data_IF_494006750950
#
_entry.id   IF_494006750950
#
_cell.length_a   1.000
_cell.length_b   1.000
_cell.length_c   1.000
_cell.angle_alpha   90.00
_cell.angle_beta   90.00
_cell.angle_gamma   90.00
#
_symmetry.space_group_name_H-M   'P 1'
#
loop_
_entity.id
_entity.type
_entity.pdbx_description
1 polymer ?
#
# COMPACT_ATOMS: atom_id res chain seq x y z
N UNK A 1 -13.88 -8.25 34.11
CA UNK A 1 -14.31 -6.72 33.44
C UNK A 1 -14.26 -6.38 32.29
N UNK A 2 -14.74 -6.77 31.28
CA UNK A 2 -14.46 -6.40 29.44
C UNK A 2 -14.51 -5.15 29.11
N UNK A 3 -12.86 -4.95 28.69
CA UNK A 3 -12.67 -3.53 28.19
C UNK A 3 -11.93 -3.80 26.81
N UNK A 4 -12.98 -4.00 25.99
CA UNK A 4 -12.61 -4.25 24.22
C UNK A 4 -11.19 -3.19 24.42
N UNK A 5 -10.26 -3.76 23.83
CA UNK A 5 -8.83 -3.35 23.29
C UNK A 5 -9.46 -2.13 22.00
N UNK A 6 -9.65 -0.97 22.21
CA UNK A 6 -10.16 0.17 21.47
C UNK A 6 -9.36 -0.18 20.40
N UNK A 7 -9.54 -0.37 19.38
CA UNK A 7 -8.77 -0.49 17.74
C UNK A 7 -8.69 1.10 17.49
N UNK A 8 -6.88 1.77 17.71
CA UNK A 8 -7.69 3.36 17.14
C UNK A 8 -7.06 3.07 15.99
N UNK A 9 -8.66 3.72 14.87
CA UNK A 9 -8.64 3.79 13.83
C UNK A 9 -8.75 5.07 13.67
N UNK A 10 -7.49 5.65 12.48
CA UNK A 10 -7.44 6.96 12.92
C UNK A 10 -7.60 7.61 11.39
N UNK A 11 -8.55 8.74 10.54
CA UNK A 11 -9.02 8.91 9.58
C UNK A 11 -9.12 10.49 9.47
N UNK A 12 -7.66 11.01 9.01
CA UNK A 12 -7.49 12.48 8.40
C UNK A 12 -7.34 12.69 7.04
N UNK A 13 -8.13 12.00 6.35
CA UNK A 13 -8.26 11.89 5.09
C UNK A 13 -8.93 13.29 4.56
N UNK A 14 -8.28 14.47 3.31
CA UNK A 14 -9.13 15.29 3.38
C UNK A 14 -8.96 16.62 4.00
N UNK A 15 -8.15 16.59 5.26
CA UNK A 15 -7.61 17.75 6.14
C UNK A 15 -7.07 18.63 5.40
N UNK A 16 -6.79 18.58 4.53
CA UNK A 16 -5.53 19.88 3.88
C UNK A 16 -4.32 19.94 4.72
N UNK A 17 -3.99 18.41 5.07
CA UNK A 17 -2.51 18.41 5.58
C UNK A 17 -1.18 18.59 4.98
N UNK A 18 -0.09 19.31 5.22
CA UNK A 18 0.90 19.54 4.70
C UNK A 18 1.85 18.68 5.26
N UNK A 19 3.58 18.50 4.77
CA UNK A 19 4.53 18.29 5.50
C UNK A 19 4.86 16.87 5.13
N UNK A 20 5.76 16.08 6.21
CA UNK A 20 6.12 15.03 6.17
C UNK A 20 5.02 13.78 7.17
N UNK A 21 5.56 12.78 6.99
CA UNK A 21 4.72 11.55 7.42
C UNK A 21 6.23 10.79 8.21
N UNK A 22 6.26 10.50 9.46
CA UNK A 22 7.25 9.40 10.10
C UNK A 22 6.02 8.47 10.73
N UNK A 23 6.16 7.54 9.84
CA UNK A 23 5.52 5.98 10.25
C UNK A 23 5.69 5.59 11.52
N UNK A 24 6.61 5.56 12.37
CA UNK A 24 7.12 5.45 13.69
C UNK A 24 6.05 6.04 14.65
N UNK A 25 5.25 6.95 14.50
CA UNK A 25 4.74 7.46 15.18
C UNK A 25 3.07 6.76 15.52
N UNK A 26 2.76 6.09 14.38
CA UNK A 26 1.97 5.68 14.34
C UNK A 26 1.52 4.40 15.71
N UNK A 27 0.19 4.81 16.47
CA UNK A 27 0.00 4.10 17.74
C UNK A 27 -0.02 2.62 17.58
N UNK A 28 0.62 2.14 18.53
CA UNK A 28 0.90 0.44 18.62
C UNK A 28 -0.29 -0.43 18.31
N UNK A 29 -1.13 -0.05 18.76
CA UNK A 29 -2.72 -0.47 18.67
C UNK A 29 -3.74 -0.09 17.36
N UNK A 30 -3.19 0.87 16.62
CA UNK A 30 -3.90 1.08 15.53
C UNK A 30 -4.18 -0.25 14.37
N UNK A 31 -5.69 -0.18 14.18
CA UNK A 31 -5.90 -1.16 12.93
C UNK A 31 -6.08 -0.47 11.68
N UNK A 32 -5.86 0.99 11.84
CA UNK A 32 -6.64 1.72 10.27
C UNK A 32 -5.64 3.36 10.64
N UNK A 33 -5.16 3.15 9.48
CA UNK A 33 -4.47 4.47 9.06
C UNK A 33 -5.22 5.50 7.82
N UNK A 34 -5.44 6.27 7.75
CA UNK A 34 -6.16 6.81 7.06
C UNK A 34 -5.03 8.61 6.74
N UNK A 35 -4.91 8.44 5.72
CA UNK A 35 -4.45 10.48 5.27
C UNK A 35 -4.31 10.74 4.29
N UNK A 36 -5.75 9.93 3.53
CA UNK A 36 -5.66 10.04 1.71
C UNK A 36 -6.11 11.61 1.04
N UNK A 37 -5.71 12.17 0.33
CA UNK A 37 -6.11 13.56 0.01
C UNK A 37 -5.76 14.66 0.22
N UNK A 38 -4.48 14.91 1.20
CA UNK A 38 -3.99 16.09 1.63
C UNK A 38 -2.58 16.02 0.66
N UNK A 39 -1.92 17.04 1.17
CA UNK A 39 -0.76 17.55 0.20
C UNK A 39 0.72 17.34 1.06
N UNK A 40 0.39 16.02 1.63
CA UNK A 40 1.64 15.62 2.34
C UNK A 40 2.63 15.05 1.44
N UNK A 41 4.03 15.04 1.53
CA UNK A 41 5.30 14.80 1.18
C UNK A 41 6.41 14.35 1.49
N UNK A 42 7.40 13.99 1.08
CA UNK A 42 8.71 13.40 1.61
C UNK A 42 8.20 12.00 0.98
N UNK A 43 9.30 11.19 1.85
CA UNK A 43 9.33 9.37 1.29
C UNK A 43 8.57 8.94 2.50
N UNK A 44 8.36 7.75 2.32
CA UNK A 44 7.69 6.85 3.40
C UNK A 44 8.41 5.80 3.59
N UNK A 45 8.74 5.33 5.00
CA UNK A 45 9.71 3.86 4.94
C UNK A 45 8.32 3.09 5.90
N UNK A 46 7.93 2.26 4.76
CA UNK A 46 7.05 1.41 5.24
C UNK A 46 7.28 0.15 6.14
N UNK A 47 8.52 -0.12 6.37
CA UNK A 47 9.37 -0.93 7.58
C UNK A 47 8.58 -0.49 8.86
N UNK A 48 8.36 0.49 9.16
CA UNK A 48 8.19 1.25 10.50
C UNK A 48 6.51 1.65 10.67
N UNK A 49 5.99 0.32 9.92
CA UNK A 49 4.18 0.33 9.86
C UNK A 49 4.42 -1.12 11.39
N UNK A 50 3.20 -0.49 12.54
CA UNK A 50 3.37 -1.19 13.55
C UNK A 50 2.44 -2.97 13.31
N UNK A 51 2.88 -3.88 13.38
CA UNK A 51 2.47 -5.30 13.50
C UNK A 51 0.95 -5.78 13.60
N UNK A 52 -0.07 -4.75 14.41
CA UNK A 52 -1.25 -5.08 14.37
C UNK A 52 -2.13 -4.11 12.81
N UNK A 53 -1.25 -3.39 11.80
CA UNK A 53 -2.18 -2.22 11.21
C UNK A 53 -3.06 -3.51 10.04
N UNK A 54 -3.75 -2.98 9.61
CA UNK A 54 -4.90 -3.93 8.72
C UNK A 54 -4.57 -2.64 7.77
N UNK A 55 -5.50 -1.51 7.81
CA UNK A 55 -5.60 -0.60 6.82
C UNK A 55 -4.63 0.29 6.56
N UNK A 56 -3.80 1.09 5.80
CA UNK A 56 -3.55 1.90 5.38
C UNK A 56 -3.55 2.44 3.88
N UNK A 57 -4.10 3.91 4.10
CA UNK A 57 -4.45 4.89 2.86
C UNK A 57 -3.40 6.22 3.01
N UNK A 58 -2.59 6.01 1.84
CA UNK A 58 -1.84 7.50 2.04
C UNK A 58 -2.19 7.69 0.73
N UNK A 59 -3.07 7.89 0.01
CA UNK A 59 -3.17 7.77 -1.63
C UNK A 59 -3.59 9.53 -1.81
N UNK A 60 -3.65 9.51 -2.48
CA UNK A 60 -3.62 11.40 -3.39
C UNK A 60 -3.10 12.58 -2.77
N UNK A 61 -1.68 12.22 -2.67
CA UNK A 61 -0.94 12.81 -1.82
C UNK A 61 0.03 13.42 -3.10
N UNK A 62 1.61 13.68 -2.24
CA UNK A 62 2.73 14.12 -2.52
C UNK A 62 3.50 13.32 -2.67
N UNK A 63 3.75 12.42 -1.69
CA UNK A 63 4.45 11.20 -1.20
C UNK A 63 5.57 11.12 -2.57
N UNK A 64 7.11 11.21 -1.91
CA UNK A 64 8.09 10.09 -2.93
C UNK A 64 9.21 9.68 -2.88
N UNK A 65 9.71 9.18 -3.59
CA UNK A 65 11.08 7.98 -2.97
C UNK A 65 10.49 6.81 -3.55
N UNK A 66 11.19 5.58 -3.05
CA UNK A 66 11.04 4.22 -2.98
C UNK A 66 11.01 4.19 -1.98
N UNK A 67 9.67 2.68 -1.91
CA UNK A 67 8.99 1.80 -1.03
C UNK A 67 9.08 0.39 -0.91
N UNK A 68 9.01 -0.30 0.30
CA UNK A 68 10.05 -1.19 0.32
C UNK A 68 8.16 -2.31 0.63
N UNK A 69 7.75 -3.03 -0.48
CA UNK A 69 6.85 -3.80 -0.23
C UNK A 69 7.04 -5.29 0.28
N UNK A 70 8.18 -5.86 0.33
CA UNK A 70 8.90 -7.03 1.01
C UNK A 70 8.88 -7.17 2.67
N UNK A 71 8.51 -6.40 3.21
CA UNK A 71 8.38 -5.93 4.90
C UNK A 71 7.78 -5.57 4.96
N UNK A 72 6.49 -5.79 4.41
CA UNK A 72 5.01 -4.86 5.31
C UNK A 72 4.58 -5.95 6.33
N UNK A 73 3.57 -5.79 7.40
CA UNK A 73 3.14 -6.59 8.59
C UNK A 73 2.46 -7.36 8.15
N UNK A 74 2.39 -8.53 8.50
CA UNK A 74 1.54 -9.41 8.42
C UNK A 74 0.02 -9.82 8.40
N UNK A 75 -0.23 -8.65 9.08
CA UNK A 75 -1.69 -8.23 9.71
C UNK A 75 -2.37 -7.58 8.61
N UNK A 76 -1.89 -6.96 7.01
CA UNK A 76 -1.58 -5.68 6.52
C UNK A 76 -2.85 -6.48 5.68
N UNK A 77 -4.09 -5.97 5.52
CA UNK A 77 -5.09 -6.51 4.69
C UNK A 77 -5.52 -5.57 3.49
N UNK A 78 -5.00 -3.66 3.42
CA UNK A 78 -5.28 -3.01 2.68
C UNK A 78 -3.90 -2.82 2.34
N UNK A 79 -3.50 -2.05 1.50
CA UNK A 79 -2.66 -0.87 1.29
C UNK A 79 -2.82 -0.06 -0.08
N UNK A 80 -3.24 0.93 0.28
CA UNK A 80 -3.30 2.20 -1.02
C UNK A 80 -1.88 3.30 -0.78
N UNK A 81 -1.58 3.68 -2.18
CA UNK A 81 -0.28 4.39 -2.43
C UNK A 81 -0.58 5.11 -3.75
N UNK A 82 -1.63 5.14 -4.19
CA UNK A 82 -2.63 5.50 -5.20
C UNK A 82 -2.15 6.98 -5.16
N UNK A 83 -2.07 7.48 -6.61
CA UNK A 83 -2.00 8.71 -6.62
C UNK A 83 -1.15 9.49 -6.07
N UNK A 84 0.34 9.20 -6.39
CA UNK A 84 1.74 9.79 -5.42
C UNK A 84 2.78 10.22 -6.53
N UNK A 85 3.74 10.72 -6.24
CA UNK A 85 5.14 10.34 -6.46
C UNK A 85 6.10 9.32 -6.23
N UNK A 86 5.73 8.19 -6.08
CA UNK A 86 6.64 7.09 -5.55
C UNK A 86 6.81 6.31 -6.78
N UNK A 87 8.37 6.40 -6.86
CA UNK A 87 9.18 5.37 -7.79
C UNK A 87 10.22 4.37 -7.34
N UNK A 88 11.02 4.04 -8.50
CA UNK A 88 11.62 2.50 -8.31
C UNK A 88 10.63 1.08 -8.09
N UNK A 89 11.72 0.08 -7.91
CA UNK A 89 10.73 -0.75 -8.80
C UNK A 89 10.31 -1.41 -7.08
N UNK A 90 9.54 -2.55 -7.67
CA UNK A 90 8.35 -3.18 -6.24
C UNK A 90 8.64 -4.69 -6.65
N UNK A 91 8.90 -4.82 -5.37
CA UNK A 91 8.64 -6.20 -5.84
C UNK A 91 7.27 -6.98 -4.90
N UNK A 92 6.52 -7.82 -5.63
CA UNK A 92 5.17 -8.09 -5.03
C UNK A 92 5.28 -9.50 -4.80
N UNK A 93 5.92 -10.36 -4.73
CA UNK A 93 6.88 -11.26 -4.36
C UNK A 93 6.77 -12.05 -3.05
N UNK A 94 6.47 -11.21 -1.95
CA UNK A 94 6.36 -10.83 -0.63
C UNK A 94 5.15 -10.53 -0.29
N UNK A 95 4.26 -9.93 -0.46
CA UNK A 95 3.21 -9.74 -0.13
C UNK A 95 2.48 -10.49 1.41
N UNK A 96 2.13 -9.67 2.06
CA UNK A 96 1.34 -10.51 3.22
C UNK A 96 -0.20 -11.47 2.67
N UNK A 97 0.16 -12.82 3.67
CA UNK A 97 -0.80 -13.69 2.83
C UNK A 97 -2.79 -13.63 3.07
N UNK A 98 -2.66 -12.12 3.86
CA UNK A 98 -3.80 -11.62 4.07
C UNK A 98 -4.20 -10.76 3.46
N UNK A 99 -3.15 -9.83 2.43
CA UNK A 99 -3.55 -8.99 1.62
C UNK A 99 -4.50 -9.34 0.47
N UNK A 100 -5.62 -7.96 0.76
CA UNK A 100 -7.06 -8.74 -0.45
C UNK A 100 -6.93 -7.31 -1.67
N UNK A 101 -6.32 -6.29 -1.16
CA UNK A 101 -6.44 -4.90 -1.65
C UNK A 101 -4.95 -4.27 -1.82
N UNK A 102 -3.99 -3.80 -3.15
CA UNK A 102 -3.02 -3.32 -3.28
C UNK A 102 -3.39 -2.40 -4.25
N UNK A 103 -3.68 -0.81 -3.81
CA UNK A 103 -3.36 0.37 -5.03
C UNK A 103 -1.84 1.12 -5.04
N UNK A 104 -1.25 0.80 -6.28
CA UNK A 104 0.45 1.52 -6.54
C UNK A 104 -0.29 2.20 -7.45
N UNK A 105 -1.72 2.55 -8.20
CA UNK A 105 -1.71 3.04 -9.53
C UNK A 105 -1.35 4.81 -9.34
N UNK A 106 -1.14 5.25 -10.69
CA UNK A 106 -0.73 6.85 -10.57
C UNK A 106 0.38 7.11 -9.89
N UNK A 107 1.60 5.99 -10.08
CA UNK A 107 2.84 6.47 -9.33
C UNK A 107 3.63 6.26 -10.82
N UNK A 108 5.04 6.47 -10.06
CA UNK A 108 6.36 6.08 -10.82
C UNK A 108 7.06 4.67 -10.84
N UNK A 109 6.16 3.71 -10.40
CA UNK A 109 6.82 2.92 -10.20
C UNK A 109 7.04 2.15 -11.64
N UNK A 110 8.38 1.53 -11.42
CA UNK A 110 8.79 0.36 -12.66
C UNK A 110 9.55 -0.93 -12.18
N UNK A 111 10.03 -1.48 -13.39
CA UNK A 111 10.89 -2.52 -13.50
C UNK A 111 9.46 -4.43 -13.51
N UNK A 112 10.12 -5.01 -13.04
CA UNK A 112 9.54 -6.40 -13.19
C UNK A 112 8.76 -7.32 -11.76
N UNK A 113 8.07 -7.72 -11.74
CA UNK A 113 7.64 -8.97 -10.65
C UNK A 113 6.73 -10.36 -11.29
N UNK A 114 6.82 -10.79 -10.38
CA UNK A 114 5.81 -12.45 -11.01
C UNK A 114 4.60 -12.07 -10.10
N UNK A 115 3.71 -11.73 -10.84
CA UNK A 115 2.53 -11.59 -10.33
C UNK A 115 1.81 -13.50 -10.49
N UNK A 116 2.27 -14.48 -10.64
CA UNK A 116 2.09 -15.77 -9.83
C UNK A 116 1.89 -16.14 -8.69
N UNK A 117 3.03 -15.31 -8.00
CA UNK A 117 3.45 -15.01 -6.35
C UNK A 117 2.34 -14.29 -5.28
N UNK A 118 1.32 -13.32 -6.37
CA UNK A 118 0.94 -12.54 -5.43
C UNK A 118 -0.11 -13.41 -4.25
N UNK A 119 -0.37 -13.25 -3.29
CA UNK A 119 -1.12 -13.76 -2.43
C UNK A 119 -2.61 -14.51 -2.97
N UNK A 120 -3.63 -15.72 -2.25
CA UNK A 120 -3.88 -15.86 -2.51
C UNK A 120 -5.88 -15.34 -2.52
N UNK A 121 -5.47 -14.61 -1.01
CA UNK A 121 -6.41 -14.09 -0.73
C UNK A 121 -6.34 -12.31 -1.39
N UNK A 122 -5.88 -12.05 -2.50
CA UNK A 122 -5.63 -10.81 -3.21
C UNK A 122 -6.62 -11.01 -4.19
N UNK A 123 -7.60 -9.91 -4.17
CA UNK A 123 -9.00 -9.74 -4.75
C UNK A 123 -8.95 -8.48 -5.57
N UNK A 124 -7.92 -7.74 -5.41
CA UNK A 124 -7.41 -6.57 -6.48
C UNK A 124 -6.64 -5.87 -6.29
N UNK A 125 -5.77 -5.93 -7.81
CA UNK A 125 -4.52 -5.25 -7.85
C UNK A 125 -4.61 -4.25 -8.93
N UNK A 126 -4.15 -2.37 -8.27
CA UNK A 126 -4.33 -1.91 -9.52
C UNK A 126 -2.83 -1.44 -9.33
N UNK A 127 -2.27 -1.28 -10.80
CA UNK A 127 -1.01 -0.89 -11.24
C UNK A 127 -1.24 -0.12 -12.34
N UNK A 128 -2.23 0.17 -12.73
CA UNK A 128 -2.26 1.32 -13.59
C UNK A 128 -1.72 2.97 -13.95
N UNK A 129 -1.43 3.04 -14.85
CA UNK A 129 -0.76 4.84 -14.74
C UNK A 129 1.25 4.09 -14.29
N UNK A 130 1.05 2.35 -13.99
CA UNK A 130 2.68 2.33 -13.81
C UNK A 130 3.64 2.02 -14.56
N UNK A 131 4.69 1.97 -14.64
CA UNK A 131 5.59 1.10 -15.92
C UNK A 131 5.89 -0.52 -15.13
N UNK A 132 5.33 -1.13 -14.72
CA UNK A 132 5.62 -2.34 -13.81
C UNK A 132 4.98 -3.50 -15.22
N UNK A 133 5.79 -4.37 -14.94
CA UNK A 133 5.90 -5.50 -15.98
C UNK A 133 6.03 -6.13 -14.78
N UNK A 134 5.74 -7.80 -15.68
CA UNK A 134 5.60 -9.04 -14.82
C UNK A 134 5.47 -10.79 -15.66
N UNK A 135 5.57 -11.09 -15.25
CA UNK A 135 5.02 -12.78 -15.52
C UNK A 135 3.78 -13.37 -14.93
N UNK A 136 2.80 -13.94 -15.49
CA UNK A 136 1.61 -14.51 -14.88
C UNK A 136 1.37 -16.10 -15.41
N UNK A 137 1.55 -16.77 -14.29
CA UNK A 137 1.17 -18.59 -14.55
C UNK A 137 0.16 -18.17 -14.68
N UNK A 138 -0.33 -19.03 -15.69
CA UNK A 138 -1.92 -19.57 -16.12
C UNK A 138 -2.69 -20.52 -15.26
N UNK A 139 -2.22 -20.76 -13.94
CA UNK A 139 -3.23 -21.15 -13.41
C UNK A 139 -3.79 -20.09 -11.88
N UNK A 140 -3.70 -19.57 -12.11
CA UNK A 140 -4.01 -18.05 -11.20
C UNK A 140 -5.41 -17.24 -11.62
N UNK A 141 -6.37 -17.21 -10.87
CA UNK A 141 -7.67 -16.75 -10.85
C UNK A 141 -7.91 -15.24 -10.48
N UNK A 142 -7.30 -14.50 -11.58
CA UNK A 142 -7.40 -13.33 -11.39
C UNK A 142 -8.14 -12.22 -12.21
N UNK A 143 -8.85 -11.29 -11.69
CA UNK A 143 -9.11 -10.48 -12.50
C UNK A 143 -7.64 -9.13 -12.72
N UNK A 144 -7.03 -8.96 -13.27
CA UNK A 144 -6.06 -8.77 -13.46
C UNK A 144 -6.40 -7.39 -14.18
N UNK A 145 -6.77 -6.38 -13.72
CA UNK A 145 -6.98 -4.66 -14.58
C UNK A 145 -5.93 -4.19 -14.83
N UNK A 146 -4.94 -4.96 -16.23
CA UNK A 146 -3.88 -4.62 -17.34
C UNK A 146 -4.59 -3.30 -17.62
N UNK A 147 -4.29 -1.98 -17.54
CA UNK A 147 -4.12 -0.59 -18.24
C UNK A 147 -2.98 0.01 -18.79
N UNK A 148 -1.78 -0.78 -19.03
CA UNK A 148 -0.63 0.39 -19.57
C UNK A 148 -1.42 0.92 -20.80
N UNK A 149 -1.55 2.15 -20.38
CA UNK A 149 -2.02 2.94 -21.37
C UNK A 149 -0.37 4.55 -20.80
N UNK A 150 0.53 4.53 -21.94
CA UNK A 150 1.22 5.33 -22.56
C UNK A 150 0.86 5.63 -24.55
#
# INVERSE_FOLDING_TARGET
DENGDETANVDWSYCWLTGSLDLRWLPHHSSEFKIKGNQMSGSLNLRNLVDGLKYLNVGMNTFNGTVCLTKLPRSLEMLSLRGNQFEGSVDLTQLPDRMHHLYLDDNAFHGHTDFGRLPAALSHLDISYTKLSGVIHTDARFHIVYSNTQ
#
